data_IF_327411041150
#
_entry.id   IF_327411041150
#
_cell.length_a   1.000
_cell.length_b   1.000
_cell.length_c   1.000
_cell.angle_alpha   90.00
_cell.angle_beta   90.00
_cell.angle_gamma   90.00
#
_symmetry.space_group_name_H-M   'P 1'
#
loop_
_entity.id
_entity.type
_entity.pdbx_description
1 polymer ?
#
# COMPACT_ATOMS: atom_id res chain seq x y z
N UNK A 1 -10.00 -2.90 -23.62
CA UNK A 1 -8.95 -1.99 -22.88
C UNK A 1 -8.58 -2.52 -21.80
N UNK A 2 -7.42 -2.32 -20.87
CA UNK A 2 -7.28 -2.57 -19.32
C UNK A 2 -8.12 -2.30 -18.67
N UNK A 3 -8.88 -3.09 -17.68
CA UNK A 3 -9.11 -2.30 -16.59
C UNK A 3 -9.45 -1.51 -15.85
N UNK A 4 -8.16 -1.85 -15.25
CA UNK A 4 -7.51 -0.67 -14.63
C UNK A 4 -7.48 0.87 -15.68
N UNK A 5 -6.97 1.24 -16.79
CA UNK A 5 -7.27 1.93 -17.58
C UNK A 5 -8.56 2.62 -17.58
N UNK A 6 -9.33 1.55 -18.02
CA UNK A 6 -11.33 1.79 -18.31
C UNK A 6 -11.60 2.65 -17.35
N UNK A 7 -11.56 1.87 -15.92
CA UNK A 7 -12.12 2.50 -14.62
C UNK A 7 -11.66 3.94 -14.30
N UNK A 8 -10.05 4.06 -14.97
CA UNK A 8 -9.58 5.66 -14.50
C UNK A 8 -10.41 6.76 -15.32
N UNK A 9 -10.42 6.38 -16.41
CA UNK A 9 -10.85 7.08 -17.62
C UNK A 9 -12.76 7.19 -17.43
N UNK A 10 -13.17 6.11 -17.38
CA UNK A 10 -14.71 6.50 -17.11
C UNK A 10 -15.17 6.96 -15.51
N UNK A 11 -14.60 6.82 -14.82
CA UNK A 11 -14.46 8.17 -13.42
C UNK A 11 -14.30 9.27 -13.80
N UNK A 12 -13.29 9.70 -14.57
CA UNK A 12 -13.11 10.97 -14.99
C UNK A 12 -14.02 11.61 -15.61
N UNK A 13 -14.26 10.85 -16.88
CA UNK A 13 -15.77 11.28 -17.48
C UNK A 13 -17.11 11.46 -17.09
N UNK A 14 -16.96 10.31 -15.77
CA UNK A 14 -18.56 10.51 -15.50
C UNK A 14 -18.15 11.96 -14.17
N UNK A 15 -17.18 12.58 -14.06
CA UNK A 15 -16.97 13.46 -13.00
C UNK A 15 -17.30 14.67 -14.06
N UNK A 16 -17.14 14.60 -14.88
CA UNK A 16 -17.10 15.70 -16.30
C UNK A 16 -18.60 15.63 -16.50
N UNK A 17 -19.28 14.63 -16.60
CA UNK A 17 -20.47 14.97 -17.20
C UNK A 17 -21.83 15.28 -15.94
N UNK A 18 -20.88 15.35 -14.71
CA UNK A 18 -21.62 15.80 -13.46
C UNK A 18 -21.71 17.32 -13.41
N UNK A 19 -20.63 18.39 -13.94
CA UNK A 19 -20.60 19.60 -13.89
C UNK A 19 -21.63 20.34 -15.15
N UNK A 20 -22.24 21.50 -14.73
CA UNK A 20 -23.22 22.28 -15.66
C UNK A 20 -22.07 23.26 -15.94
N UNK A 21 -21.69 23.09 -17.46
CA UNK A 21 -20.62 24.02 -18.25
C UNK A 21 -21.52 25.32 -18.94
N UNK A 22 -22.56 25.48 -18.68
CA UNK A 22 -23.72 26.21 -19.08
C UNK A 22 -22.82 27.97 -19.31
N UNK A 23 -21.89 27.97 -18.11
CA UNK A 23 -21.35 29.60 -17.84
C UNK A 23 -20.26 29.29 -18.38
N UNK A 24 -19.89 28.53 -18.72
CA UNK A 24 -18.23 28.28 -19.60
C UNK A 24 -17.86 28.30 -21.34
N UNK A 25 -19.51 28.18 -21.62
CA UNK A 25 -18.88 28.12 -23.09
C UNK A 25 -19.81 29.09 -23.63
N UNK A 26 -18.05 29.77 -24.58
CA UNK A 26 -18.21 30.68 -25.37
C UNK A 26 -17.47 30.41 -26.49
N UNK A 27 -17.66 28.81 -26.75
CA UNK A 27 -16.89 28.46 -27.82
C UNK A 27 -17.75 26.81 -28.07
N UNK A 28 -18.36 26.96 -28.97
CA UNK A 28 -18.85 25.68 -29.98
C UNK A 28 -19.69 24.73 -29.43
N UNK A 29 -20.04 23.29 -29.94
CA UNK A 29 -20.93 22.49 -29.84
C UNK A 29 -20.02 21.16 -28.83
N UNK A 30 -19.01 21.41 -28.73
CA UNK A 30 -17.77 19.94 -28.27
C UNK A 30 -17.97 20.28 -26.44
N UNK A 31 -18.86 18.92 -25.83
CA UNK A 31 -18.65 18.57 -24.36
C UNK A 31 -17.43 18.45 -24.20
N UNK A 32 -17.64 19.36 -22.46
CA UNK A 32 -16.21 18.80 -21.67
C UNK A 32 -15.39 17.55 -21.72
N UNK A 33 -16.62 16.52 -21.60
CA UNK A 33 -16.11 14.78 -21.73
C UNK A 33 -15.35 14.68 -23.20
N UNK A 34 -15.75 15.28 -24.81
CA UNK A 34 -15.50 14.95 -25.60
C UNK A 34 -13.93 15.53 -26.03
N UNK A 35 -14.09 17.26 -25.06
CA UNK A 35 -12.67 17.42 -25.28
C UNK A 35 -11.91 16.86 -24.41
N UNK A 36 -11.70 16.16 -23.04
CA UNK A 36 -10.81 14.86 -22.43
C UNK A 36 -10.55 14.10 -22.95
N UNK A 37 -11.44 13.29 -23.63
CA UNK A 37 -11.48 12.14 -24.37
C UNK A 37 -10.01 12.32 -26.15
N UNK A 38 -10.49 13.43 -25.68
CA UNK A 38 -9.36 13.93 -27.01
C UNK A 38 -8.11 14.32 -26.85
N UNK A 39 -7.58 14.89 -25.20
CA UNK A 39 -6.85 15.26 -24.78
C UNK A 39 -5.75 13.74 -24.64
N UNK A 40 -6.89 12.90 -23.85
CA UNK A 40 -5.86 11.64 -23.32
C UNK A 40 -6.10 10.62 -24.42
N UNK A 41 -6.07 11.12 -25.81
CA UNK A 41 -5.89 10.31 -27.18
C UNK A 41 -4.69 10.62 -27.53
N UNK A 42 -4.95 11.92 -27.59
CA UNK A 42 -3.43 12.72 -28.26
C UNK A 42 -2.05 12.45 -27.03
N UNK A 43 -2.21 12.11 -25.98
CA UNK A 43 -1.50 11.92 -24.67
C UNK A 43 -1.08 10.85 -25.01
N UNK A 44 -2.19 9.55 -25.25
CA UNK A 44 -1.40 8.14 -25.54
C UNK A 44 -0.44 8.31 -26.93
N UNK A 45 -1.30 8.82 -27.84
CA UNK A 45 -0.19 9.10 -29.10
C UNK A 45 1.19 9.48 -28.85
N UNK A 46 1.58 10.76 -28.32
CA UNK A 46 2.47 11.61 -27.69
C UNK A 46 3.44 10.11 -26.89
N UNK A 47 2.87 9.33 -25.86
CA UNK A 47 3.93 8.65 -25.19
C UNK A 47 3.98 7.37 -25.97
N UNK A 48 3.39 7.13 -27.24
CA UNK A 48 3.81 5.61 -28.32
C UNK A 48 4.59 6.07 -29.37
N UNK A 49 5.86 5.35 -29.24
CA UNK A 49 6.81 5.66 -30.00
C UNK A 49 6.80 4.66 -31.25
N UNK A 50 6.59 3.47 -31.30
CA UNK A 50 5.96 2.30 -32.16
C UNK A 50 5.13 1.58 -31.65
N UNK A 51 4.27 0.60 -32.81
CA UNK A 51 2.96 0.26 -32.93
C UNK A 51 1.60 0.34 -31.64
N UNK A 52 1.49 1.84 -32.15
CA UNK A 52 0.82 2.48 -31.83
C UNK A 52 -0.74 2.12 -31.95
N UNK A 53 -0.86 1.39 -33.27
CA UNK A 53 -2.00 1.83 -33.60
C UNK A 53 -3.51 1.00 -32.91
N UNK A 54 -2.76 -0.24 -32.19
CA UNK A 54 -3.06 -1.23 -31.14
C UNK A 54 -3.62 -0.22 -30.12
N UNK A 55 -2.81 0.32 -29.69
CA UNK A 55 -3.74 1.25 -28.06
C UNK A 55 -4.56 2.57 -28.52
N UNK A 56 -4.27 2.79 -29.39
CA UNK A 56 -5.30 3.87 -30.10
C UNK A 56 -6.09 3.73 -30.83
N UNK A 57 -6.13 2.48 -31.58
CA UNK A 57 -7.71 1.82 -32.24
C UNK A 57 -8.35 1.44 -30.65
N UNK A 58 -7.98 0.72 -30.18
CA UNK A 58 -8.50 -0.15 -28.90
C UNK A 58 -9.05 1.18 -27.76
N UNK A 59 -8.57 2.26 -27.65
CA UNK A 59 -9.07 3.79 -27.21
C UNK A 59 -10.57 4.81 -27.88
N UNK A 60 -9.96 4.42 -29.08
CA UNK A 60 -10.97 5.54 -30.09
C UNK A 60 -12.29 4.46 -30.33
N UNK A 61 -12.23 2.88 -30.19
CA UNK A 61 -13.18 1.93 -30.10
C UNK A 61 -14.14 1.45 -28.86
N UNK A 62 -13.47 2.21 -27.86
CA UNK A 62 -13.63 2.48 -26.39
C UNK A 62 -15.08 3.99 -26.42
N UNK A 63 -14.34 4.83 -26.98
CA UNK A 63 -14.94 6.19 -26.52
C UNK A 63 -15.42 6.99 -27.66
N UNK A 64 -14.82 6.63 -28.57
CA UNK A 64 -15.28 6.97 -29.79
C UNK A 64 -16.51 6.48 -31.04
N UNK A 65 -17.67 6.75 -30.52
CA UNK A 65 -18.71 5.92 -31.60
C UNK A 65 -18.82 6.61 -33.02
N UNK A 66 -18.09 5.97 -34.60
CA UNK A 66 -18.87 6.17 -35.95
C UNK A 66 -18.91 7.38 -35.59
N UNK A 67 -17.99 8.72 -35.58
CA UNK A 67 -17.80 9.83 -36.04
C UNK A 67 -16.19 10.31 -36.43
N UNK A 68 -15.66 10.64 -37.29
CA UNK A 68 -14.51 11.21 -38.06
C UNK A 68 -14.08 12.26 -36.95
N UNK A 69 -13.20 11.80 -35.68
CA UNK A 69 -12.76 13.12 -35.32
C UNK A 69 -11.92 13.88 -36.13
N UNK A 70 -11.48 14.89 -36.44
CA UNK A 70 -10.21 15.51 -36.92
C UNK A 70 -10.10 15.94 -35.49
N UNK A 71 -8.66 15.66 -35.57
CA UNK A 71 -7.53 15.80 -34.55
C UNK A 71 -7.48 17.00 -34.56
N UNK A 72 -8.18 17.99 -34.04
CA UNK A 72 -8.09 19.78 -33.73
C UNK A 72 -7.32 19.51 -32.53
N UNK A 73 -5.89 18.64 -32.21
CA UNK A 73 -4.91 19.40 -31.36
C UNK A 73 -3.88 20.30 -31.62
N UNK A 74 -3.36 21.18 -31.22
CA UNK A 74 -2.26 21.68 -31.47
C UNK A 74 -1.17 20.96 -30.62
N UNK A 75 -0.49 20.68 -32.18
CA UNK A 75 0.88 19.54 -31.68
C UNK A 75 1.98 20.01 -30.53
N UNK A 76 1.82 21.14 -30.59
CA UNK A 76 2.68 22.08 -29.55
C UNK A 76 2.34 22.57 -28.30
N UNK A 77 1.50 22.66 -27.66
CA UNK A 77 0.80 22.91 -26.54
C UNK A 77 1.66 21.50 -25.71
N UNK A 78 1.98 21.86 -24.46
CA UNK A 78 2.90 21.26 -23.52
C UNK A 78 1.67 21.12 -22.42
N UNK A 79 0.18 21.94 -22.38
CA UNK A 79 -0.94 21.37 -21.48
C UNK A 79 -2.02 21.42 -22.34
N UNK A 80 -2.92 20.72 -22.62
CA UNK A 80 -4.07 20.79 -23.07
C UNK A 80 -5.12 21.60 -22.37
N UNK A 81 -6.06 21.94 -23.65
CA UNK A 81 -7.21 22.86 -23.38
C UNK A 81 -8.20 22.55 -22.43
N UNK A 82 -8.52 21.09 -22.02
CA UNK A 82 -9.44 20.65 -21.55
C UNK A 82 -8.90 20.54 -20.06
N UNK A 83 -7.34 20.25 -19.65
CA UNK A 83 -6.88 20.40 -18.53
C UNK A 83 -6.70 21.76 -17.96
N UNK A 84 -6.70 22.74 -18.72
CA UNK A 84 -6.85 24.23 -18.17
C UNK A 84 -7.78 24.61 -17.95
N UNK A 85 -9.25 23.94 -18.66
CA UNK A 85 -10.19 24.23 -18.26
C UNK A 85 -11.16 23.53 -17.07
N UNK A 86 -10.74 22.16 -16.43
CA UNK A 86 -10.83 21.51 -15.35
C UNK A 86 -10.28 22.31 -14.20
N UNK A 87 -8.66 22.72 -14.50
CA UNK A 87 -8.50 23.68 -13.54
C UNK A 87 -9.39 24.87 -13.19
N UNK A 88 -9.88 25.35 -14.14
CA UNK A 88 -10.99 26.68 -13.98
C UNK A 88 -11.90 26.10 -13.36
N UNK A 89 -12.87 24.83 -13.59
CA UNK A 89 -13.64 24.56 -12.57
C UNK A 89 -13.70 24.27 -11.14
N UNK A 90 -12.66 23.88 -10.98
CA UNK A 90 -11.99 23.73 -9.86
C UNK A 90 -12.05 24.96 -8.92
N UNK A 91 -11.45 25.61 -9.58
CA UNK A 91 -11.53 26.97 -8.79
C UNK A 91 -12.90 27.38 -8.72
N UNK A 92 -13.51 27.79 -9.34
CA UNK A 92 -14.75 28.48 -9.11
C UNK A 92 -15.74 27.14 -8.06
N UNK A 93 -15.23 26.02 -7.76
CA UNK A 93 -16.03 25.12 -6.30
C UNK A 93 -17.52 24.49 -6.98
N UNK A 94 -17.52 24.74 -8.73
CA UNK A 94 -18.69 23.93 -8.92
C UNK A 94 -19.01 22.54 -8.37
N UNK A 95 -20.04 22.07 -7.95
CA UNK A 95 -20.23 20.91 -7.25
C UNK A 95 -19.77 19.85 -8.62
N UNK A 96 -18.32 19.59 -8.75
CA UNK A 96 -18.35 18.02 -9.28
C UNK A 96 -18.54 17.10 -8.04
N UNK A 97 -19.64 16.77 -7.43
CA UNK A 97 -19.94 15.68 -6.27
C UNK A 97 -18.42 15.46 -5.12
N UNK A 98 -17.75 16.36 -5.10
CA UNK A 98 -17.02 16.25 -4.35
C UNK A 98 -15.19 16.14 -4.92
N UNK A 99 -15.13 15.89 -5.87
CA UNK A 99 -14.26 15.52 -6.96
C UNK A 99 -13.29 17.01 -7.50
N UNK A 100 -11.78 16.57 -7.21
CA UNK A 100 -11.11 17.89 -7.82
C UNK A 100 -10.93 17.53 -9.26
N UNK A 101 -11.14 17.90 -10.35
CA UNK A 101 -11.35 17.22 -11.73
C UNK A 101 -9.97 16.92 -12.64
N UNK A 102 -9.11 18.53 -12.25
CA UNK A 102 -7.52 18.40 -12.40
C UNK A 102 -6.83 17.30 -11.93
N UNK A 103 -7.32 17.01 -10.58
CA UNK A 103 -6.78 15.85 -9.87
C UNK A 103 -6.80 14.45 -10.55
N UNK A 104 -7.90 14.47 -10.59
CA UNK A 104 -8.32 13.11 -11.04
C UNK A 104 -8.01 12.64 -12.66
N UNK A 105 -7.76 13.82 -13.47
CA UNK A 105 -7.23 14.10 -14.65
C UNK A 105 -6.01 13.74 -14.83
N UNK A 106 -4.99 14.01 -13.84
CA UNK A 106 -3.79 13.76 -13.34
C UNK A 106 -3.39 12.22 -12.93
N UNK A 107 -4.68 11.67 -11.93
CA UNK A 107 -4.50 10.10 -12.05
C UNK A 107 -4.44 9.47 -12.91
N UNK A 108 -5.35 9.60 -13.80
CA UNK A 108 -5.75 9.38 -15.17
C UNK A 108 -4.59 8.86 -16.22
N UNK A 109 -4.05 10.13 -16.57
CA UNK A 109 -2.64 9.87 -17.09
C UNK A 109 -1.82 9.18 -16.55
N UNK A 110 -1.96 9.34 -15.14
CA UNK A 110 -0.60 8.31 -14.62
C UNK A 110 -1.02 6.70 -14.84
N UNK A 111 -2.33 6.24 -14.57
CA UNK A 111 -2.73 4.84 -14.74
C UNK A 111 -2.34 4.61 -15.81
N UNK A 112 -2.73 5.51 -17.20
CA UNK A 112 -2.47 5.10 -18.75
C UNK A 112 -0.87 4.93 -18.84
N UNK A 113 -0.01 5.62 -18.30
CA UNK A 113 1.01 5.55 -18.66
C UNK A 113 2.05 4.77 -17.65
N UNK A 114 1.48 4.39 -16.76
CA UNK A 114 1.79 2.87 -15.67
C UNK A 114 1.74 1.42 -16.48
N UNK A 115 0.69 1.81 -17.15
CA UNK A 115 0.82 0.61 -17.43
C UNK A 115 1.14 0.06 -18.47
N UNK A 116 0.98 1.05 -19.54
CA UNK A 116 1.35 1.30 -20.59
C UNK A 116 3.20 0.69 -20.47
N UNK A 117 3.78 1.32 -19.88
CA UNK A 117 5.15 1.15 -19.55
C UNK A 117 5.61 -0.21 -18.79
N UNK A 118 4.69 -0.41 -17.66
CA UNK A 118 4.86 -1.77 -17.00
C UNK A 118 4.54 -3.38 -18.02
N UNK A 119 3.30 -3.14 -18.96
CA UNK A 119 3.26 -4.19 -19.73
C UNK A 119 4.61 -4.97 -20.62
N UNK A 120 4.52 -5.67 -20.05
CA UNK A 120 5.31 -6.85 -20.81
C UNK A 120 5.52 -7.08 -22.50
N UNK A 121 4.29 -6.67 -23.23
CA UNK A 121 3.62 -5.88 -24.44
C UNK A 121 3.63 -5.34 -24.98
N UNK A 122 3.92 -4.14 -24.26
CA UNK A 122 4.16 -2.49 -24.74
C UNK A 122 5.48 -1.54 -24.16
N UNK A 123 6.17 -2.16 -23.34
CA UNK A 123 7.24 -1.38 -22.48
C UNK A 123 8.72 -1.04 -23.22
N UNK A 124 8.61 -1.77 -24.63
CA UNK A 124 9.89 -1.37 -25.54
C UNK A 124 9.36 -0.13 -27.10
N UNK A 125 8.12 0.17 -26.52
CA UNK A 125 7.46 1.02 -27.66
C UNK A 125 6.44 1.82 -27.14
N UNK A 126 6.88 2.44 -25.41
CA UNK A 126 6.74 4.02 -24.52
C UNK A 126 7.62 4.84 -24.58
N UNK A 127 7.33 6.10 -24.67
CA UNK A 127 8.22 7.09 -24.51
C UNK A 127 8.11 7.56 -23.09
N UNK A 128 8.66 6.81 -22.07
CA UNK A 128 8.53 7.13 -20.63
C UNK A 128 9.44 8.23 -20.26
N UNK A 129 10.26 8.72 -20.49
CA UNK A 129 10.55 10.19 -20.31
C UNK A 129 9.73 11.25 -21.16
N UNK A 130 8.71 11.11 -21.78
CA UNK A 130 7.60 12.42 -22.61
C UNK A 130 6.69 12.11 -21.58
N UNK A 131 6.21 10.81 -20.82
CA UNK A 131 5.25 10.67 -19.73
C UNK A 131 5.83 11.38 -19.10
N UNK A 132 7.04 10.96 -18.26
CA UNK A 132 7.20 11.29 -16.88
C UNK A 132 7.02 12.77 -16.98
N UNK A 133 7.83 13.56 -17.88
CA UNK A 133 7.92 15.16 -18.31
C UNK A 133 6.64 15.62 -18.33
N UNK A 134 5.24 15.23 -19.37
CA UNK A 134 4.31 15.50 -19.24
C UNK A 134 3.20 15.63 -17.76
N UNK A 135 3.35 14.48 -17.03
CA UNK A 135 2.79 14.69 -15.64
C UNK A 135 3.62 15.45 -14.82
N UNK A 136 4.89 15.85 -14.96
CA UNK A 136 5.60 16.45 -14.16
C UNK A 136 4.87 18.34 -14.85
N UNK A 137 4.96 18.62 -16.01
CA UNK A 137 4.43 19.53 -16.57
C UNK A 137 3.01 20.14 -15.92
N UNK A 138 2.24 19.12 -15.99
CA UNK A 138 0.31 18.92 -15.54
C UNK A 138 0.77 19.34 -14.12
N UNK A 139 1.81 18.86 -13.40
CA UNK A 139 1.61 19.45 -11.46
C UNK A 139 2.43 21.07 -11.45
N UNK A 140 2.78 20.89 -12.29
CA UNK A 140 3.49 22.48 -12.56
C UNK A 140 2.69 23.49 -12.55
N UNK A 141 2.02 23.44 -13.73
CA UNK A 141 0.62 24.25 -13.82
C UNK A 141 -0.06 24.33 -12.36
N UNK A 142 -1.10 22.98 -12.01
CA UNK A 142 -1.72 23.15 -10.84
C UNK A 142 -1.19 24.08 -9.91
N UNK A 143 0.87 23.83 -9.59
CA UNK A 143 0.81 24.62 -8.71
C UNK A 143 1.25 26.27 -8.40
N UNK A 144 1.05 26.33 -9.78
CA UNK A 144 0.70 28.22 -10.44
C UNK A 144 -0.37 28.66 -10.76
N UNK A 145 -1.54 27.62 -10.60
CA UNK A 145 -2.91 28.13 -10.60
C UNK A 145 -3.09 28.26 -9.29
N UNK A 146 -3.66 30.02 -8.89
CA UNK A 146 -4.48 30.33 -7.17
C UNK A 146 -5.38 29.38 -6.62
N UNK A 147 -5.61 29.78 -5.63
CA UNK A 147 -6.55 28.84 -4.49
C UNK A 147 -6.55 27.19 -4.72
N UNK A 148 -6.19 26.60 -5.77
CA UNK A 148 -5.85 25.08 -5.81
C UNK A 148 -4.66 24.61 -5.36
N UNK A 149 -3.56 25.12 -4.60
CA UNK A 149 -1.95 24.90 -4.79
C UNK A 149 -2.10 24.51 -3.05
N UNK A 150 -3.64 24.82 -1.99
CA UNK A 150 -3.99 24.76 -1.00
C UNK A 150 -4.60 23.31 -0.40
N UNK A 151 -5.60 23.06 -1.39
CA UNK A 151 -6.31 21.65 -1.49
C UNK A 151 -5.15 20.34 -2.57
N UNK A 152 -4.19 20.78 -2.93
CA UNK A 152 -2.82 19.80 -3.79
C UNK A 152 -2.16 19.55 -3.06
N UNK A 153 -1.93 19.71 -1.64
CA UNK A 153 -1.14 19.66 -0.86
C UNK A 153 -1.18 18.61 0.47
N UNK A 154 -1.39 17.04 -0.17
CA UNK A 154 -1.36 15.93 0.86
C UNK A 154 -1.03 14.39 0.53
N UNK A 155 -1.52 14.16 -0.94
CA UNK A 155 -0.97 13.02 -1.67
C UNK A 155 -0.04 13.06 -2.97
N UNK A 156 0.64 13.97 -3.06
CA UNK A 156 1.39 13.67 -4.37
C UNK A 156 3.20 13.54 -4.17
N UNK A 157 3.60 13.08 -2.95
CA UNK A 157 4.52 12.91 -2.81
C UNK A 157 4.98 11.28 -3.05
N UNK A 158 3.49 10.49 -3.24
CA UNK A 158 3.49 8.89 -3.47
C UNK A 158 3.48 8.73 -4.73
N UNK A 159 4.09 9.44 -5.67
CA UNK A 159 4.25 8.52 -7.27
C UNK A 159 5.14 8.38 -7.68
N UNK A 160 6.28 7.37 -6.65
CA UNK A 160 6.89 6.44 -7.95
C UNK A 160 6.09 5.24 -7.41
N UNK A 161 6.40 4.65 -8.75
CA UNK A 161 5.36 3.51 -9.51
C UNK A 161 4.95 2.27 -7.87
N UNK A 162 4.12 2.07 -7.41
CA UNK A 162 3.31 1.51 -6.32
C UNK A 162 1.93 0.97 -6.99
N UNK A 163 2.04 -0.63 -7.54
CA UNK A 163 1.20 -1.06 -7.69
C UNK A 163 0.65 -1.83 -6.45
N UNK A 164 -0.30 -1.01 -5.52
CA UNK A 164 -0.99 -1.23 -4.60
C UNK A 164 -2.43 -0.64 -4.32
N UNK A 165 -4.05 -1.68 -5.07
CA UNK A 165 -4.72 -1.04 -4.51
C UNK A 165 -5.00 -1.13 -3.05
N UNK A 166 -4.83 -0.19 -2.57
CA UNK A 166 -5.09 0.12 -1.35
C UNK A 166 -6.20 0.14 -0.86
N UNK A 167 -6.72 -0.64 0.20
CA UNK A 167 -7.97 -0.43 0.82
C UNK A 167 -8.35 0.62 2.32
N UNK A 168 -9.62 1.22 1.59
CA UNK A 168 -10.37 1.98 2.25
C UNK A 168 -9.92 1.99 3.67
N UNK A 169 -9.37 2.92 4.29
CA UNK A 169 -9.03 2.81 5.46
C UNK A 169 -9.56 3.83 6.82
N UNK A 170 -10.16 2.81 7.31
CA UNK A 170 -10.72 3.01 8.91
C UNK A 170 -10.30 4.32 9.36
N UNK A 171 -11.18 5.21 9.13
CA UNK A 171 -11.41 6.41 10.46
C UNK A 171 -11.84 6.29 11.50
N UNK A 172 -10.70 6.19 12.33
CA UNK A 172 -10.94 6.05 13.90
C UNK A 172 -11.22 7.45 14.19
N UNK A 173 -12.63 7.68 14.54
CA UNK A 173 -12.43 8.95 15.46
C UNK A 173 -13.71 8.77 16.21
N UNK A 174 -13.02 8.95 17.28
CA UNK A 174 -13.98 8.78 18.56
C UNK A 174 -14.78 8.03 19.11
N UNK A 175 -14.96 6.92 20.18
CA UNK A 175 -15.35 7.11 21.12
C UNK A 175 -14.53 8.43 22.00
N UNK A 176 -15.12 9.23 22.32
CA UNK A 176 -14.17 10.52 23.07
C UNK A 176 -14.36 10.09 24.70
N UNK A 177 -13.01 9.59 25.16
CA UNK A 177 -12.56 9.88 26.73
C UNK A 177 -11.49 10.51 26.25
N UNK A 178 -11.22 11.76 26.71
CA UNK A 178 -9.63 12.54 26.62
C UNK A 178 -8.88 11.72 28.17
N UNK A 179 -7.95 11.38 27.60
CA UNK A 179 -7.07 11.85 28.34
C UNK A 179 -5.69 11.20 27.45
N UNK A 180 -4.79 12.38 27.52
CA UNK A 180 -3.07 12.17 26.86
C UNK A 180 -2.33 11.34 27.99
N UNK A 181 -2.45 10.07 28.16
CA UNK A 181 -1.72 9.10 29.18
C UNK A 181 -0.51 8.60 27.90
N UNK A 182 0.57 8.73 28.29
CA UNK A 182 1.52 8.45 27.35
C UNK A 182 1.61 6.63 27.84
N UNK A 183 0.88 5.87 26.71
CA UNK A 183 1.04 3.99 26.59
C UNK A 183 2.11 3.60 27.44
N UNK A 184 1.53 3.07 28.29
CA UNK A 184 2.20 1.94 28.93
C UNK A 184 2.61 0.78 28.55
N UNK A 185 4.01 0.16 28.93
CA UNK A 185 4.76 -0.80 28.86
C UNK A 185 3.55 -2.05 28.81
N UNK A 186 2.61 -2.02 29.96
CA UNK A 186 1.53 -2.80 30.35
C UNK A 186 0.37 -2.72 28.99
N UNK A 187 0.08 -1.53 28.95
CA UNK A 187 -0.98 -1.22 27.93
C UNK A 187 -0.59 -2.41 26.54
N UNK A 188 0.46 -1.82 26.03
CA UNK A 188 1.25 -2.52 24.78
C UNK A 188 1.48 -4.06 25.11
N UNK A 189 1.85 -5.01 26.24
CA UNK A 189 1.60 -6.05 26.52
C UNK A 189 0.33 -6.64 26.42
N UNK A 190 -0.89 -5.59 26.91
CA UNK A 190 -2.11 -6.07 26.51
C UNK A 190 -3.20 -6.29 24.82
N UNK A 191 -2.14 -5.34 24.30
CA UNK A 191 -2.92 -5.27 23.29
C UNK A 191 -2.06 -6.86 22.70
N UNK A 192 -0.25 -7.29 22.92
CA UNK A 192 0.04 -8.08 22.16
C UNK A 192 -0.70 -9.52 22.98
N UNK A 193 -0.96 -9.77 23.88
CA UNK A 193 -2.29 -10.65 24.50
C UNK A 193 -3.08 -10.89 23.47
N UNK A 194 -4.08 -9.87 23.07
CA UNK A 194 -5.04 -9.97 22.21
C UNK A 194 -5.14 -10.19 20.83
N UNK A 195 -3.87 -10.45 20.65
CA UNK A 195 -3.53 -10.66 19.20
C UNK A 195 -3.96 -12.06 19.21
N UNK A 196 -4.39 -12.68 17.70
CA UNK A 196 -5.39 -14.53 18.03
C UNK A 196 -4.21 -15.00 17.74
N UNK A 197 -3.71 -16.13 18.47
CA UNK A 197 -3.01 -17.19 18.33
C UNK A 197 -1.54 -16.70 18.94
N UNK A 198 -0.50 -17.20 18.33
CA UNK A 198 0.91 -16.45 18.01
C UNK A 198 1.60 -16.75 19.76
N UNK A 199 1.54 -17.30 20.41
CA UNK A 199 1.68 -18.11 21.88
C UNK A 199 3.77 -17.93 21.94
N UNK A 200 3.46 -18.72 21.00
CA UNK A 200 5.59 -18.68 20.74
C UNK A 200 6.21 -17.41 20.31
N UNK A 201 5.45 -16.17 19.50
CA UNK A 201 5.77 -15.07 19.26
C UNK A 201 5.80 -14.18 20.43
N UNK A 202 4.65 -14.22 21.31
CA UNK A 202 4.07 -13.68 22.55
C UNK A 202 5.07 -14.09 23.80
N UNK A 203 5.55 -14.91 23.83
CA UNK A 203 6.72 -15.73 24.77
C UNK A 203 8.06 -15.28 24.24
N UNK A 204 8.59 -15.23 22.97
CA UNK A 204 9.83 -14.60 22.62
C UNK A 204 9.68 -13.20 22.93
N UNK A 205 8.47 -12.26 22.63
CA UNK A 205 8.52 -10.87 22.78
C UNK A 205 8.62 -10.55 24.04
N UNK A 206 7.95 -11.09 25.36
CA UNK A 206 7.90 -10.90 26.72
C UNK A 206 9.45 -11.46 27.39
N UNK A 207 9.81 -12.43 26.69
CA UNK A 207 11.16 -12.60 26.63
C UNK A 207 12.78 -11.32 26.29
N UNK A 208 12.40 -11.15 25.30
CA UNK A 208 12.95 -9.50 24.71
C UNK A 208 12.87 -8.45 25.80
N UNK A 209 11.41 -8.00 26.34
CA UNK A 209 10.95 -7.26 26.97
C UNK A 209 11.49 -6.84 28.61
N UNK A 210 11.40 -8.32 28.92
CA UNK A 210 12.03 -9.09 30.31
C UNK A 210 14.14 -8.24 29.99
N UNK A 211 14.96 -8.92 28.72
CA UNK A 211 16.09 -9.06 29.02
C UNK A 211 15.88 -7.34 28.93
N UNK A 212 15.36 -6.55 27.90
CA UNK A 212 15.58 -4.84 27.79
C UNK A 212 15.28 -4.28 29.36
N UNK A 213 14.14 -4.58 30.04
CA UNK A 213 14.02 -3.98 31.46
C UNK A 213 14.91 -4.19 32.52
N UNK A 214 15.56 -5.74 32.38
CA UNK A 214 16.56 -5.96 33.29
C UNK A 214 18.24 -4.90 32.68
N UNK A 215 18.08 -4.71 31.59
CA UNK A 215 19.38 -3.79 31.12
C UNK A 215 19.10 -2.31 31.43
N UNK A 216 17.76 -2.00 31.34
CA UNK A 216 17.38 -0.55 32.21
C UNK A 216 17.67 -0.28 33.24
N UNK A 217 17.23 -1.18 34.39
CA UNK A 217 17.77 -0.94 35.73
C UNK A 217 18.69 -1.05 35.93
N UNK A 218 19.97 -1.96 35.02
CA UNK A 218 21.75 -2.18 35.53
C UNK A 218 21.86 -0.98 35.04
N UNK A 219 21.52 -0.32 33.78
CA UNK A 219 22.02 1.02 33.50
C UNK A 219 21.85 2.37 34.53
N UNK A 220 20.66 2.13 35.43
CA UNK A 220 20.12 2.89 36.02
C UNK A 220 20.84 3.44 37.40
N UNK A 221 21.52 1.77 37.63
CA UNK A 221 22.58 1.93 38.88
C UNK A 221 23.64 1.76 38.45
N UNK A 222 24.12 2.18 37.33
CA UNK A 222 25.38 2.27 37.13
C UNK A 222 25.92 1.09 36.86
N UNK A 223 25.68 -0.30 36.52
CA UNK A 223 26.15 -1.59 36.36
C UNK A 223 26.65 -1.27 34.62
N UNK A 224 27.11 -1.99 34.21
CA UNK A 224 27.51 -2.18 32.77
C UNK A 224 26.84 -3.77 32.33
N UNK A 225 25.71 -2.77 31.19
CA UNK A 225 24.64 -3.04 30.65
C UNK A 225 25.21 -4.26 29.89
N UNK A 226 24.22 -5.34 29.61
CA UNK A 226 24.70 -6.99 28.79
C UNK A 226 24.52 -6.47 27.46
N UNK A 227 25.36 -6.36 26.62
CA UNK A 227 25.75 -6.06 25.37
C UNK A 227 24.44 -6.70 24.54
N UNK A 228 23.77 -6.57 24.09
CA UNK A 228 22.88 -7.32 22.71
C UNK A 228 22.14 -6.48 21.66
N UNK A 229 22.22 -7.27 20.76
CA UNK A 229 21.38 -6.20 19.66
C UNK A 229 20.38 -6.13 19.64
N UNK A 230 19.52 -5.32 19.46
CA UNK A 230 18.57 -4.82 19.32
C UNK A 230 17.85 -5.13 18.06
N UNK A 231 18.41 -5.12 17.08
CA UNK A 231 17.92 -5.86 15.71
C UNK A 231 17.37 -7.18 16.21
N UNK A 232 16.37 -7.68 15.07
CA UNK A 232 15.77 -8.60 15.22
C UNK A 232 15.49 -9.25 13.52
N UNK A 233 15.50 -10.81 13.76
CA UNK A 233 14.58 -11.08 12.52
C UNK A 233 13.33 -11.87 12.71
N UNK A 234 12.42 -11.75 11.25
CA UNK A 234 10.99 -12.18 11.56
C UNK A 234 11.08 -13.27 10.85
N UNK A 235 11.00 -14.54 10.59
CA UNK A 235 10.96 -15.72 10.20
C UNK A 235 9.32 -16.31 9.80
N UNK A 236 8.76 -15.95 8.72
CA UNK A 236 7.04 -16.39 8.65
C UNK A 236 6.54 -16.49 7.33
N UNK A 237 5.45 -17.00 6.58
CA UNK A 237 4.95 -16.55 5.80
C UNK A 237 4.20 -15.11 6.14
N UNK A 238 3.43 -14.94 4.77
CA UNK A 238 2.35 -13.87 4.37
C UNK A 238 1.70 -14.07 5.43
N UNK A 239 1.48 -12.39 6.05
CA UNK A 239 0.09 -12.48 6.28
C UNK A 239 0.09 -13.12 8.18
N UNK A 240 0.79 -13.68 8.84
CA UNK A 240 1.27 -13.95 10.31
C UNK A 240 1.43 -13.17 11.17
N UNK A 241 1.60 -11.87 11.01
CA UNK A 241 1.12 -10.61 11.50
C UNK A 241 2.69 -9.87 11.97
N UNK A 242 3.41 -10.56 10.86
CA UNK A 242 5.11 -9.84 11.36
C UNK A 242 5.16 -8.24 11.74
N UNK A 243 4.49 -7.51 10.76
CA UNK A 243 4.53 -6.06 10.98
C UNK A 243 3.64 -5.99 11.74
N UNK A 244 2.36 -6.46 12.46
CA UNK A 244 1.52 -6.16 13.92
C UNK A 244 2.38 -5.71 14.83
N UNK A 245 3.24 -7.05 14.85
CA UNK A 245 4.23 -7.40 16.36
C UNK A 245 5.45 -6.39 15.98
N UNK A 246 5.83 -6.06 14.78
CA UNK A 246 7.18 -5.05 14.83
C UNK A 246 6.62 -3.48 14.68
N UNK A 247 5.41 -3.24 14.92
CA UNK A 247 4.89 -1.97 15.23
C UNK A 247 4.92 -2.19 16.93
N UNK A 248 4.23 -2.88 17.69
CA UNK A 248 4.32 -3.35 19.26
C UNK A 248 5.67 -2.89 19.96
N UNK A 249 6.75 -3.43 19.10
CA UNK A 249 8.23 -3.97 19.57
C UNK A 249 8.43 -2.26 19.61
N UNK A 250 7.91 -1.61 18.55
CA UNK A 250 8.82 0.08 18.24
C UNK A 250 8.00 0.77 19.31
N UNK A 251 6.62 0.51 20.25
CA UNK A 251 6.20 1.47 21.33
C UNK A 251 6.56 1.09 22.30
N UNK A 252 7.35 -0.48 22.58
CA UNK A 252 8.04 -0.80 23.82
C UNK A 252 9.43 -0.73 24.22
N UNK A 253 10.11 -0.49 22.52
CA UNK A 253 11.66 -0.29 22.69
C UNK A 253 11.57 1.35 22.83
N UNK A 254 10.17 2.61 22.88
CA UNK A 254 10.08 3.98 22.97
C UNK A 254 10.00 3.77 24.55
N UNK A 255 8.62 2.90 24.86
CA UNK A 255 8.44 3.14 26.05
C UNK A 255 9.56 2.86 26.93
N UNK A 256 10.41 1.86 27.15
CA UNK A 256 11.89 1.33 27.35
C UNK A 256 13.30 2.79 27.48
N UNK A 257 12.82 3.66 26.27
CA UNK A 257 13.93 4.80 26.57
C UNK A 257 15.05 4.04 25.39
N UNK A 258 14.54 2.93 24.94
CA UNK A 258 15.65 2.49 24.00
C UNK A 258 15.73 3.44 22.48
N UNK A 259 14.58 4.19 22.07
CA UNK A 259 14.62 4.71 20.63
C UNK A 259 13.73 6.02 21.48
N UNK A 260 13.89 7.07 21.13
CA UNK A 260 13.50 7.98 21.03
C UNK A 260 11.86 8.50 20.30
N UNK A 261 11.53 8.18 19.47
CA UNK A 261 10.46 8.20 19.18
C UNK A 261 9.39 7.46 18.09
N UNK A 262 9.87 5.70 18.42
CA UNK A 262 9.17 4.80 18.41
C UNK A 262 8.22 4.19 17.07
N UNK A 263 8.48 5.42 15.69
CA UNK A 263 7.64 4.58 14.81
C UNK A 263 8.66 3.84 13.95
N UNK A 264 7.49 3.10 13.27
CA UNK A 264 7.37 2.11 12.38
C UNK A 264 7.86 2.44 10.92
N UNK A 265 9.07 2.54 10.13
CA UNK A 265 9.17 2.99 8.59
C UNK A 265 9.03 1.29 8.11
N UNK A 266 8.13 0.89 7.25
CA UNK A 266 8.42 -0.31 6.29
C UNK A 266 8.63 0.44 4.83
N UNK A 267 9.47 -0.95 4.86
CA UNK A 267 10.06 -0.70 3.40
C UNK A 267 10.41 -2.57 2.80
N UNK A 268 10.36 -2.53 1.17
CA UNK A 268 10.86 -3.35 0.50
C UNK A 268 12.27 -3.01 -0.37
N UNK A 269 13.00 -3.90 -1.33
CA UNK A 269 13.88 -3.54 -1.57
C UNK A 269 13.72 -2.35 -2.98
N UNK A 270 12.38 -2.34 -3.32
CA UNK A 270 12.19 -0.98 -4.60
C UNK A 270 12.27 0.20 -3.82
N UNK A 271 12.27 0.62 -2.58
CA UNK A 271 12.48 1.47 -1.47
C UNK A 271 14.04 1.77 -1.17
N UNK A 272 14.94 0.78 -1.21
CA UNK A 272 15.69 0.73 -0.86
C UNK A 272 16.88 1.23 -2.21
N UNK A 273 16.55 0.00 -2.71
CA UNK A 273 17.55 -0.08 -4.48
C UNK A 273 16.57 0.99 -5.31
N UNK A 274 18.01 1.73 -6.11
CA UNK A 274 18.12 2.31 -6.62
C UNK A 274 18.42 2.15 -8.48
N UNK A 275 17.77 2.20 -9.56
CA UNK A 275 17.98 1.75 -11.04
C UNK A 275 19.12 2.54 -11.52
N UNK A 276 19.82 3.16 -10.94
CA UNK A 276 21.59 3.83 -11.28
C UNK A 276 22.49 3.57 -10.22
N UNK A 277 23.54 3.57 -10.86
CA UNK A 277 24.83 3.64 -9.74
C UNK A 277 25.07 4.47 -9.13
N UNK A 278 25.50 4.50 -8.12
CA UNK A 278 26.22 4.93 -6.75
C UNK A 278 23.99 6.31 -6.36
N UNK A 279 23.52 5.88 -6.69
CA UNK A 279 21.91 6.29 -6.05
C UNK A 279 21.66 5.32 -4.86
N UNK A 280 21.96 4.27 -4.88
CA UNK A 280 21.43 3.48 -4.02
C UNK A 280 21.84 3.55 -1.78
N UNK A 281 22.88 4.16 -2.11
CA UNK A 281 23.14 4.65 -0.85
C UNK A 281 22.45 5.75 -0.57
N UNK A 282 22.69 6.64 -1.50
CA UNK A 282 21.36 7.94 -0.95
C UNK A 282 20.74 7.57 -0.86
N UNK A 283 19.64 6.61 -1.81
CA UNK A 283 18.12 6.25 -1.34
C UNK A 283 18.05 5.50 0.15
N UNK A 284 18.74 4.66 0.68
CA UNK A 284 19.12 3.63 1.74
C UNK A 284 19.12 4.87 2.71
N UNK A 285 20.26 5.40 2.72
CA UNK A 285 20.36 6.99 3.89
C UNK A 285 18.90 7.92 3.96
N UNK A 286 18.36 8.42 3.07
CA UNK A 286 17.29 9.16 3.22
C UNK A 286 16.06 7.80 4.04
N UNK A 287 16.16 6.92 3.30
CA UNK A 287 14.96 5.74 4.09
C UNK A 287 14.92 5.70 5.81
N UNK A 288 16.72 5.38 6.13
CA UNK A 288 17.31 4.87 7.34
C UNK A 288 16.98 6.65 7.93
N UNK A 289 17.12 7.67 7.36
CA UNK A 289 16.82 9.36 8.01
C UNK A 289 15.57 8.75 8.78
N UNK A 290 14.37 8.78 7.52
CA UNK A 290 13.55 8.75 8.41
C UNK A 290 12.67 7.59 9.28
N UNK A 291 13.86 6.74 9.73
CA UNK A 291 13.69 5.89 10.41
C UNK A 291 14.75 5.94 11.42
N UNK A 292 15.04 7.05 11.76
CA UNK A 292 16.08 7.42 12.95
C UNK A 292 15.02 7.19 14.38
N UNK A 293 15.62 7.40 15.80
CA UNK A 293 14.12 7.17 16.30
C UNK A 293 13.08 6.36 16.39
N UNK A 294 13.06 5.00 15.96
CA UNK A 294 12.15 4.12 15.22
C UNK A 294 12.96 3.34 14.86
N UNK A 295 11.88 2.24 14.10
CA UNK A 295 12.24 0.81 13.91
C UNK A 295 12.51 1.17 12.08
N UNK A 296 13.29 0.59 11.78
CA UNK A 296 13.50 0.28 10.07
C UNK A 296 12.78 -1.15 9.82
N UNK A 297 11.96 -1.50 9.52
CA UNK A 297 11.38 -2.89 9.00
C UNK A 297 11.69 -3.05 7.83
N UNK A 298 11.97 -4.08 7.36
CA UNK A 298 12.59 -4.41 5.91
C UNK A 298 11.78 -5.37 5.40
N UNK A 299 10.71 -5.82 4.50
CA UNK A 299 10.15 -6.99 3.75
C UNK A 299 10.82 -7.25 3.18
N UNK A 300 10.74 -9.06 2.82
CA UNK A 300 11.21 -9.74 2.16
C UNK A 300 12.86 -9.45 1.85
N UNK A 301 13.55 -8.96 2.95
CA UNK A 301 15.13 -8.60 3.42
C UNK A 301 16.06 -9.45 2.30
N UNK A 302 15.73 -10.58 1.93
CA UNK A 302 16.60 -11.61 1.33
C UNK A 302 17.02 -11.48 -0.30
N UNK A 303 15.77 -10.55 -0.66
CA UNK A 303 15.71 -9.99 -1.77
C UNK A 303 16.72 -8.93 -2.77
N UNK A 304 17.32 -8.32 -1.39
CA UNK A 304 18.40 -7.04 -1.54
C UNK A 304 19.75 -8.04 -2.03
N UNK A 305 20.20 -9.26 -1.51
CA UNK A 305 20.99 -10.00 -1.64
C UNK A 305 21.06 -10.73 -3.00
N UNK A 306 19.39 -11.11 -3.40
CA UNK A 306 19.67 -11.81 -4.56
C UNK A 306 20.16 -11.15 -5.62
N UNK A 307 20.55 -11.68 -6.75
CA UNK A 307 20.89 -11.58 -8.01
C UNK A 307 22.25 -10.82 -8.31
N UNK A 308 23.51 -10.75 -7.50
CA UNK A 308 24.63 -10.52 -7.42
C UNK A 308 24.83 -9.10 -8.05
N UNK A 309 23.67 -8.33 -7.94
CA UNK A 309 23.77 -6.72 -8.16
C UNK A 309 24.52 -5.95 -7.39
N UNK A 310 25.49 -5.19 -7.57
CA UNK A 310 26.40 -4.23 -6.75
C UNK A 310 25.39 -3.45 -6.05
N UNK A 311 24.03 -3.03 -6.83
CA UNK A 311 23.03 -1.77 -6.05
C UNK A 311 22.52 -2.76 -4.66
N UNK A 312 22.57 -4.09 -4.68
CA UNK A 312 21.71 -4.72 -3.15
C UNK A 312 22.39 -4.63 -2.38
N UNK A 313 24.28 -4.67 -2.33
CA UNK A 313 24.95 -4.92 -1.68
C UNK A 313 25.40 -3.57 -1.00
N UNK A 314 25.33 -2.48 -1.93
CA UNK A 314 25.27 -1.23 -1.41
C UNK A 314 24.27 -0.39 -0.12
N UNK A 315 23.17 -1.24 -0.79
CA UNK A 315 22.28 -1.11 0.26
C UNK A 315 22.26 -1.68 1.81
N UNK A 316 22.35 -2.98 1.47
CA UNK A 316 23.37 -4.00 2.72
C UNK A 316 24.44 -2.93 3.74
N UNK A 317 25.14 -2.65 3.16
CA UNK A 317 26.41 -2.21 3.19
C UNK A 317 26.49 -0.89 4.04
N UNK A 318 25.31 0.02 3.67
CA UNK A 318 24.44 1.30 3.99
C UNK A 318 24.41 0.98 5.31
N UNK A 319 22.80 0.27 5.75
CA UNK A 319 22.13 -0.24 6.60
C UNK A 319 23.26 -1.04 7.63
N UNK A 320 24.05 -1.55 7.28
CA UNK A 320 25.02 -2.43 8.41
C UNK A 320 26.12 -1.11 9.17
N UNK A 321 26.53 -0.28 8.37
CA UNK A 321 27.15 0.46 8.98
C UNK A 321 26.29 1.36 9.67
N UNK A 322 25.01 1.85 9.18
CA UNK A 322 23.85 2.62 10.39
C UNK A 322 23.65 1.83 11.48
N UNK A 323 23.53 0.75 11.56
CA UNK A 323 23.37 0.20 12.68
C UNK A 323 24.29 -0.08 13.04
N UNK A 324 26.14 0.31 12.89
CA UNK A 324 26.67 0.15 14.20
C UNK A 324 27.19 2.06 14.91
N UNK A 325 26.62 2.68 13.63
CA UNK A 325 26.92 4.32 13.85
C UNK A 325 25.76 4.83 14.66
N UNK A 326 24.49 4.09 14.64
CA UNK A 326 23.47 4.64 15.14
C UNK A 326 22.36 3.67 16.27
N UNK A 327 23.39 2.34 16.65
CA UNK A 327 22.97 1.69 17.51
C UNK A 327 22.09 1.59 18.68
N UNK A 328 22.47 3.29 19.63
CA UNK A 328 21.49 3.28 20.67
C UNK A 328 20.07 4.21 20.17
N UNK A 329 19.59 4.51 18.99
CA UNK A 329 18.38 4.95 18.21
C UNK A 329 18.32 4.50 16.83
N UNK A 330 18.11 3.77 16.72
CA UNK A 330 17.87 3.02 15.25
C UNK A 330 18.03 1.32 15.43
N UNK A 331 17.38 0.89 14.80
CA UNK A 331 17.02 -0.80 15.37
C UNK A 331 16.10 -1.32 13.73
N UNK A 332 17.04 -2.30 13.05
CA UNK A 332 16.24 -2.70 12.27
C UNK A 332 15.70 -3.85 12.37
N UNK A 333 14.52 -4.27 11.95
CA UNK A 333 13.87 -5.83 11.66
C UNK A 333 14.05 -5.95 10.47
N UNK A 334 14.48 -7.50 9.81
CA UNK A 334 14.51 -7.96 8.84
C UNK A 334 13.52 -8.80 8.88
N UNK A 335 12.32 -9.03 7.57
CA UNK A 335 11.89 -10.20 7.47
C UNK A 335 11.78 -10.73 6.31
N UNK A 336 10.88 -12.05 6.52
CA UNK A 336 10.76 -12.55 4.96
C UNK A 336 10.51 -14.35 5.46
N UNK A 337 10.72 -15.25 4.58
CA UNK A 337 11.00 -16.78 4.41
C UNK A 337 12.11 -17.21 4.73
N UNK A 338 11.70 -18.36 6.16
CA UNK A 338 12.91 -18.81 6.84
C UNK A 338 13.70 -19.26 5.70
N UNK A 339 14.09 -20.11 4.98
CA UNK A 339 14.70 -20.30 3.67
C UNK A 339 15.58 -19.26 3.18
N UNK A 340 15.17 -18.32 2.56
CA UNK A 340 15.68 -17.32 1.61
C UNK A 340 16.56 -16.49 2.38
N UNK A 341 15.79 -16.44 3.90
CA UNK A 341 16.58 -15.46 4.86
C UNK A 341 17.89 -16.10 5.93
N UNK A 342 17.37 -17.59 5.92
CA UNK A 342 19.17 -18.00 6.11
C UNK A 342 19.86 -17.82 5.19
N UNK A 343 19.87 -17.81 3.70
CA UNK A 343 21.14 -17.46 2.88
C UNK A 343 21.71 -15.93 3.11
N UNK A 344 20.14 -15.23 3.16
CA UNK A 344 20.60 -13.79 3.58
C UNK A 344 21.55 -13.46 4.52
N UNK A 345 21.85 -14.18 5.72
CA UNK A 345 21.55 -14.02 6.90
C UNK A 345 23.49 -14.06 6.38
N UNK A 346 23.60 -15.35 5.77
CA UNK A 346 24.98 -16.37 5.64
C UNK A 346 25.72 -15.60 4.23
N UNK A 347 24.90 -14.37 3.88
CA UNK A 347 25.94 -14.08 2.98
C UNK A 347 26.71 -12.63 3.14
N UNK A 348 26.53 -12.23 4.29
CA UNK A 348 27.86 -10.97 4.61
C UNK A 348 27.93 -11.40 5.88
N UNK A 349 28.76 -11.75 7.04
CA UNK A 349 29.52 -11.78 8.52
C UNK A 349 28.71 -10.86 9.30
N UNK A 350 28.13 -9.29 8.61
CA UNK A 350 28.24 -7.93 9.55
C UNK A 350 26.56 -8.80 9.74
N UNK A 351 25.61 -9.12 8.80
CA UNK A 351 24.12 -9.41 9.07
C UNK A 351 24.33 -10.46 10.20
N UNK A 352 25.51 -11.26 9.99
CA UNK A 352 24.88 -12.98 11.47
C UNK A 352 25.61 -11.93 12.47
N UNK A 353 26.53 -11.26 13.07
CA UNK A 353 27.07 -10.62 13.76
C UNK A 353 25.58 -9.75 14.66
N UNK A 354 25.02 -9.18 13.35
CA UNK A 354 24.09 -8.32 14.34
C UNK A 354 22.52 -8.71 14.58
N UNK A 355 22.52 -9.51 13.46
CA UNK A 355 21.15 -10.46 14.02
C UNK A 355 20.96 -11.59 14.37
N UNK A 356 21.47 -12.08 15.25
CA UNK A 356 21.61 -12.94 16.35
C UNK A 356 20.09 -13.38 17.26
N UNK A 357 18.98 -12.44 17.13
CA UNK A 357 17.71 -12.68 17.81
C UNK A 357 16.56 -13.10 16.24
N UNK A 358 16.24 -14.40 16.77
CA UNK A 358 15.21 -14.53 15.65
C UNK A 358 13.63 -14.84 16.23
N UNK A 359 13.07 -14.32 15.32
CA UNK A 359 11.39 -15.04 15.99
C UNK A 359 10.48 -15.31 15.00
N UNK A 360 9.80 -16.58 15.30
CA UNK A 360 9.47 -17.13 14.13
C UNK A 360 7.67 -17.09 14.59
N UNK A 361 7.52 -16.45 13.19
CA UNK A 361 6.06 -16.20 12.75
C UNK A 361 5.05 -17.72 12.48
N UNK A 362 4.57 -18.95 13.07
CA UNK A 362 4.21 -20.17 12.64
C UNK A 362 2.80 -19.41 11.93
N UNK A 363 2.26 -20.01 10.34
CA UNK A 363 1.25 -20.31 10.13
C UNK A 363 -0.25 -20.34 11.44
N UNK A 364 -1.59 -19.84 11.14
CA UNK A 364 -2.50 -19.69 11.76
C UNK A 364 -2.94 -21.41 11.74
N UNK A 365 -3.80 -21.55 12.77
CA UNK A 365 -4.28 -22.95 12.85
C UNK A 365 -6.55 -22.60 12.10
N UNK A 366 -6.36 -23.84 11.65
CA UNK A 366 -7.61 -23.30 11.16
C UNK A 366 -9.01 -22.55 12.17
N UNK A 367 -8.97 -22.69 13.51
CA UNK A 367 -9.45 -22.11 14.58
C UNK A 367 -9.08 -20.37 14.34
N UNK A 368 -7.82 -20.53 14.74
CA UNK A 368 -7.30 -19.07 14.39
C UNK A 368 -7.36 -18.19 13.54
N UNK A 369 -7.74 -18.86 12.00
CA UNK A 369 -7.90 -18.33 11.23
C UNK A 369 -9.35 -17.80 11.16
N UNK A 370 -10.31 -18.45 11.68
CA UNK A 370 -11.82 -18.44 11.70
C UNK A 370 -11.90 -17.28 12.58
N UNK A 371 -10.88 -17.01 13.87
CA UNK A 371 -11.38 -16.05 14.61
C UNK A 371 -10.69 -15.23 14.26
N UNK A 372 -10.00 -15.07 13.06
CA UNK A 372 -8.79 -13.70 12.29
C UNK A 372 -10.47 -12.93 11.37
N UNK A 373 -11.69 -14.01 11.25
CA UNK A 373 -12.60 -13.65 10.43
C UNK A 373 -13.32 -13.23 11.04
N UNK A 374 -14.04 -14.00 12.64
CA UNK A 374 -14.69 -13.17 13.44
C UNK A 374 -14.21 -11.83 13.72
N UNK A 375 -12.92 -11.41 14.13
CA UNK A 375 -12.72 -10.18 14.75
C UNK A 375 -12.71 -8.75 13.56
N UNK A 376 -12.81 -9.27 12.29
CA UNK A 376 -12.92 -8.58 11.31
C UNK A 376 -14.49 -8.26 10.77
N UNK A 377 -15.59 -9.25 11.14
CA UNK A 377 -17.23 -9.41 11.90
C UNK A 377 -17.25 -8.14 12.79
N UNK A 378 -16.84 -8.47 13.73
CA UNK A 378 -16.78 -7.53 14.76
C UNK A 378 -16.37 -6.12 14.72
N UNK A 379 -15.44 -5.87 13.87
CA UNK A 379 -14.58 -4.70 13.79
C UNK A 379 -15.77 -3.96 12.58
N UNK A 380 -16.78 -4.60 12.25
CA UNK A 380 -17.72 -4.08 11.29
C UNK A 380 -19.31 -3.95 11.85
N UNK A 381 -19.42 -4.72 12.61
CA UNK A 381 -20.98 -4.77 13.22
C UNK A 381 -21.43 -6.09 12.70
N UNK A 382 -20.83 -6.91 12.06
CA UNK A 382 -21.69 -8.04 11.31
C UNK A 382 -21.54 -9.30 12.26
N UNK A 383 -22.18 -10.17 11.37
CA UNK A 383 -22.14 -11.65 12.41
C UNK A 383 -22.21 -12.82 10.88
N UNK A 384 -21.62 -13.61 11.30
CA UNK A 384 -22.31 -14.84 10.59
C UNK A 384 -23.28 -15.43 11.06
N UNK A 385 -24.33 -16.27 9.69
CA UNK A 385 -25.29 -17.15 10.20
C UNK A 385 -24.80 -18.35 10.95
N UNK A 386 -25.31 -19.09 11.42
CA UNK A 386 -25.01 -20.31 12.08
C UNK A 386 -24.20 -21.05 10.92
N UNK A 387 -24.85 -21.37 9.41
CA UNK A 387 -24.41 -22.20 8.15
C UNK A 387 -23.41 -22.18 7.81
N UNK A 388 -22.96 -20.36 7.73
CA UNK A 388 -22.27 -19.48 7.26
C UNK A 388 -21.22 -19.97 7.98
N UNK A 389 -20.77 -20.08 9.05
CA UNK A 389 -19.78 -20.15 10.38
C UNK A 389 -19.55 -21.64 10.25
N UNK A 390 -20.43 -22.70 9.97
CA UNK A 390 -19.98 -23.96 9.60
C UNK A 390 -19.47 -24.36 8.12
N UNK A 391 -20.05 -23.62 7.75
CA UNK A 391 -19.24 -23.72 5.91
C UNK A 391 -17.88 -22.93 6.21
N UNK A 392 -17.48 -21.98 6.23
CA UNK A 392 -16.43 -21.28 6.62
C UNK A 392 -15.13 -22.02 7.68
N UNK A 393 -15.70 -22.89 8.70
CA UNK A 393 -14.97 -23.51 9.22
C UNK A 393 -14.44 -24.66 8.40
N UNK A 394 -15.31 -25.73 7.83
CA UNK A 394 -15.08 -26.37 6.91
C UNK A 394 -13.75 -26.42 6.00
N UNK A 395 -14.52 -24.90 4.99
CA UNK A 395 -13.55 -24.24 4.02
C UNK A 395 -11.61 -23.96 4.59
N UNK A 396 -11.69 -23.24 5.90
CA UNK A 396 -10.89 -23.09 6.44
C UNK A 396 -9.89 -24.34 6.63
N UNK A 397 -10.44 -25.39 7.60
CA UNK A 397 -9.96 -26.42 7.45
C UNK A 397 -9.35 -27.12 6.56
N UNK A 398 -9.87 -27.48 5.64
CA UNK A 398 -9.41 -27.83 4.21
C UNK A 398 -8.74 -26.42 3.55
N UNK A 399 -8.05 -25.26 3.49
CA UNK A 399 -7.41 -24.34 3.25
C UNK A 399 -5.93 -24.59 4.16
N UNK A 400 -5.72 -24.84 5.60
CA UNK A 400 -4.81 -25.26 6.07
C UNK A 400 -4.39 -26.73 5.72
N UNK A 401 -5.32 -27.68 5.14
CA UNK A 401 -4.50 -29.11 4.98
C UNK A 401 -3.56 -28.88 3.65
N UNK A 402 -4.44 -28.61 2.75
CA UNK A 402 -3.70 -28.38 1.30
C UNK A 402 -2.40 -27.55 1.37
N UNK A 403 -2.77 -26.48 2.12
CA UNK A 403 -1.49 -25.36 2.25
C UNK A 403 -1.15 -24.99 0.61
N UNK A 404 -1.81 -24.52 -0.03
CA UNK A 404 -1.58 -23.92 -1.70
C UNK A 404 -0.27 -23.42 -1.47
N UNK A 405 0.32 -23.21 -2.75
CA UNK A 405 1.61 -22.46 -2.63
C UNK A 405 2.00 -21.02 -2.25
N UNK A 406 0.50 -20.27 -2.29
CA UNK A 406 0.15 -19.13 -2.36
C UNK A 406 -0.76 -18.46 -0.72
N UNK A 407 -0.84 -19.54 0.21
CA UNK A 407 -1.04 -19.35 1.17
C UNK A 407 -0.50 -18.77 2.56
N UNK A 408 -1.45 -17.46 2.75
CA UNK A 408 -1.11 -15.83 2.91
C UNK A 408 -1.58 -15.78 4.45
N UNK A 409 -2.08 -16.85 4.72
CA UNK A 409 -2.70 -16.92 6.14
C UNK A 409 -3.63 -15.48 6.43
N UNK A 410 -3.25 -14.36 7.63
CA UNK A 410 -4.39 -13.46 8.17
C UNK A 410 -4.89 -12.71 6.60
N UNK A 411 -3.70 -12.65 5.67
CA UNK A 411 -4.08 -11.89 4.06
C UNK A 411 -5.11 -12.71 3.94
N UNK A 412 -4.82 -13.90 3.95
CA UNK A 412 -6.14 -14.61 3.04
C UNK A 412 -7.73 -14.90 3.28
N UNK A 413 -7.56 -14.40 4.71
CA UNK A 413 -8.79 -14.56 5.61
C UNK A 413 -9.16 -12.87 5.19
N UNK A 414 -8.80 -11.87 5.26
CA UNK A 414 -8.38 -10.73 5.42
C UNK A 414 -9.26 -10.60 3.73
N UNK A 415 -8.63 -11.19 2.00
CA UNK A 415 -9.57 -10.78 1.19
C UNK A 415 -10.59 -11.71 1.20
N UNK A 416 -10.76 -13.19 2.07
CA UNK A 416 -11.82 -13.82 1.60
C UNK A 416 -13.40 -12.85 2.82
N UNK A 417 -12.70 -12.28 3.72
CA UNK A 417 -13.37 -11.19 4.24
C UNK A 417 -13.80 -9.85 3.22
N UNK A 418 -13.26 -9.52 2.71
CA UNK A 418 -13.40 -8.31 1.53
C UNK A 418 -14.31 -8.81 0.36
N UNK A 419 -13.96 -9.88 -0.31
CA UNK A 419 -14.78 -10.88 -0.74
C UNK A 419 -16.52 -11.12 -0.67
N UNK A 420 -16.38 -11.32 0.65
CA UNK A 420 -17.87 -11.69 1.10
C UNK A 420 -18.74 -10.28 1.67
N UNK A 421 -18.29 -9.25 1.62
CA UNK A 421 -18.96 -7.88 1.73
C UNK A 421 -19.44 -7.77 0.46
N UNK A 422 -18.48 -8.03 -0.98
CA UNK A 422 -18.88 -8.11 -2.37
C UNK A 422 -19.77 -8.54 -2.77
N UNK A 423 -19.70 -9.99 -2.29
CA UNK A 423 -21.05 -10.39 -2.21
C UNK A 423 -22.63 -10.34 -1.65
N UNK A 424 -22.54 -9.99 -0.26
CA UNK A 424 -23.20 -9.56 0.00
C UNK A 424 -24.37 -8.08 -0.69
N UNK A 425 -23.36 -7.49 -0.98
CA UNK A 425 -23.61 -6.44 -1.57
C UNK A 425 -24.49 -6.24 -2.94
N UNK A 426 -24.06 -7.31 -3.77
CA UNK A 426 -24.61 -8.19 -5.12
C UNK A 426 -25.80 -8.79 -4.28
N UNK A 427 -26.20 -9.37 -3.51
CA UNK A 427 -27.20 -9.91 -2.96
C UNK A 427 -28.10 -8.62 -2.58
N UNK A 428 -27.78 -7.68 -1.42
CA UNK A 428 -29.21 -6.44 -1.02
C UNK A 428 -29.53 -6.11 -2.13
N UNK A 429 -28.36 -5.52 -3.04
CA UNK A 429 -28.99 -4.60 -4.88
C UNK A 429 -29.98 -5.33 -5.13
N UNK A 430 -30.63 -6.42 -5.53
CA UNK A 430 -31.62 -7.07 -6.07
C UNK A 430 -32.52 -7.03 -4.88
N UNK A 431 -32.66 -6.52 -3.62
CA UNK A 431 -33.60 -6.32 -2.70
C UNK A 431 -34.43 -5.08 -2.34
N UNK A 432 -35.71 -5.14 -2.81
CA UNK A 432 -36.78 -3.64 -2.51
C UNK A 432 -36.56 -3.06 -1.13
N UNK A 433 -35.80 -3.38 -0.29
CA UNK A 433 -36.12 -2.96 1.02
C UNK A 433 -35.11 -3.49 1.61
N UNK A 434 -34.56 -3.14 2.13
CA UNK A 434 -32.62 -3.17 3.12
C UNK A 434 -33.50 -3.16 4.58
N UNK A 435 -33.34 -4.31 5.27
CA UNK A 435 -33.53 -4.22 6.81
C UNK A 435 -32.20 -4.15 7.89
N UNK A 436 -32.27 -3.70 8.96
CA UNK A 436 -31.11 -4.08 9.30
C UNK A 436 -30.17 -5.26 10.00
N UNK A 437 -30.96 -6.45 9.73
CA UNK A 437 -30.61 -7.71 9.80
C UNK A 437 -29.96 -7.86 8.42
N UNK A 438 -30.03 -7.47 7.48
CA UNK A 438 -29.52 -7.74 6.16
C UNK A 438 -28.42 -7.12 6.22
N UNK A 439 -28.29 -5.82 7.30
CA UNK A 439 -26.40 -5.12 6.98
C UNK A 439 -25.66 -5.98 7.97
N UNK A 440 -26.16 -6.11 8.51
CA UNK A 440 -25.12 -7.03 9.87
C UNK A 440 -25.16 -8.33 9.96
N UNK A 441 -25.76 -8.95 8.95
CA UNK A 441 -25.66 -10.42 8.99
C UNK A 441 -24.99 -11.15 7.64
N UNK A 442 -24.06 -12.13 7.60
CA UNK A 442 -23.37 -12.60 6.42
C UNK A 442 -24.32 -14.04 6.44
N UNK A 443 -24.52 -14.19 5.04
CA UNK A 443 -24.84 -15.72 5.03
C UNK A 443 -23.86 -16.58 4.55
N UNK A 444 -24.12 -17.75 4.29
CA UNK A 444 -22.95 -18.75 3.67
C UNK A 444 -22.74 -18.32 1.75
N UNK A 445 -24.13 -17.71 1.26
CA UNK A 445 -24.24 -17.58 -0.46
C UNK A 445 -23.10 -16.15 -0.34
N UNK A 446 -23.20 -15.32 1.01
CA UNK A 446 -22.12 -14.51 0.66
C UNK A 446 -20.67 -14.65 0.89
N UNK A 447 -20.26 -16.34 1.09
CA UNK A 447 -18.65 -16.40 1.44
C UNK A 447 -18.71 -17.32 -0.17
N UNK A 448 -17.16 -16.83 -0.29
CA UNK A 448 -16.30 -17.44 -1.16
C UNK A 448 -15.67 -18.16 -1.07
N UNK A 449 -16.19 -19.08 -0.96
CA UNK A 449 -15.67 -20.78 -0.37
C UNK A 449 -14.82 -21.34 -1.47
N UNK A 450 -14.32 -21.09 -2.39
CA UNK A 450 -13.90 -21.61 -3.90
C UNK A 450 -12.30 -22.05 -3.30
N UNK A 451 -11.80 -23.01 -3.02
CA UNK A 451 -10.24 -23.43 -3.04
C UNK A 451 -9.61 -22.69 -4.28
N UNK A 452 -8.31 -22.35 -4.04
CA UNK A 452 -7.62 -21.55 -4.61
C UNK A 452 -6.97 -23.05 -6.06
N UNK A 453 -6.73 -23.26 -7.18
CA UNK A 453 -6.54 -24.07 -7.69
C UNK A 453 -4.36 -24.24 -7.36
N UNK A 454 -4.22 -25.49 -7.39
CA UNK A 454 -2.84 -25.45 -6.97
C UNK A 454 -1.74 -25.13 -8.01
#
# INVERSE_FOLDING_TARGET
MDLEIKNAIDRLLYACDSVDTKHLSKQGPISLKQMVCQDLLTFIQKISLKDSEERINLFMMTYFSEIQVECIGDENENIHSSFKMLCQIDQVKEKSNGFILSDLYIKSIIVIGQHYSLSKKHKKSINVQGFIDYVKNLKEYVKNVPDLDKEFGHEFEKTSVNTNTEPISISEESSSISSSRAETIEDVLEQIDRLIGLQNVKSEVRNLINLLRLNKIRKERGYKQIKTSNHLVFLGNPGTGKTTIARLIAKIYKALGILSEGQLVEVDRSDLVAGYVGQTAIKTREVIDKAMGGILFIDEAYTLAKGGSDFGQEAIDTILKAMEDKRDDFVVIVAGYSGPMSDFLASNPGLESRFNKSIHFPDYTAEELFDIFNLYCQNYEMQLTTDASLSLKDYLQKLCNKKPSNFSNGRAVRNLFEASLSLQANRLAEKEAIGNEDLTMLMEKDLCLNLPDM
#
